data_IF_793106547443
#
_entry.id   IF_793106547443
#
_cell.length_a   1.000
_cell.length_b   1.000
_cell.length_c   1.000
_cell.angle_alpha   90.00
_cell.angle_beta   90.00
_cell.angle_gamma   90.00
#
_symmetry.space_group_name_H-M   'P 1'
#
loop_
_entity.id
_entity.type
_entity.pdbx_description
1 polymer ?
#
# COMPACT_ATOMS: atom_id res chain seq x y z
N UNK A 1 -15.97 7.38 10.32
CA UNK A 1 -16.59 7.46 9.23
C UNK A 1 -18.18 7.45 8.96
N UNK A 2 -19.12 6.63 9.67
CA UNK A 2 -20.40 6.58 9.45
C UNK A 2 -21.35 7.95 9.76
N UNK A 3 -20.64 8.76 10.52
CA UNK A 3 -21.09 9.94 10.60
C UNK A 3 -20.40 11.53 9.83
N UNK A 4 -19.74 11.20 9.50
CA UNK A 4 -19.41 11.98 8.56
C UNK A 4 -19.54 11.89 6.83
N UNK A 5 -19.83 10.68 6.53
CA UNK A 5 -20.23 10.48 5.37
C UNK A 5 -21.72 10.12 5.55
N UNK A 6 -22.51 10.59 7.08
CA UNK A 6 -24.19 10.33 7.14
C UNK A 6 -24.96 9.11 6.52
N UNK A 7 -23.51 8.13 6.94
CA UNK A 7 -24.36 7.16 6.46
C UNK A 7 -25.69 6.20 6.97
N UNK A 8 -26.68 5.70 6.82
CA UNK A 8 -27.33 5.12 7.44
C UNK A 8 -27.30 4.08 8.28
N UNK A 9 -27.35 3.60 9.91
CA UNK A 9 -27.39 2.79 10.27
C UNK A 9 -28.04 2.05 10.81
N UNK A 10 -28.00 0.47 10.60
CA UNK A 10 -29.34 -0.12 11.17
C UNK A 10 -29.09 -0.80 12.10
N UNK A 11 -30.04 -1.46 13.10
CA UNK A 11 -29.71 -2.45 13.87
C UNK A 11 -29.75 -3.94 13.52
N UNK A 12 -28.44 -4.84 14.06
CA UNK A 12 -28.03 -5.49 13.48
C UNK A 12 -28.89 -6.92 14.75
N UNK A 13 -29.44 -8.02 13.16
CA UNK A 13 -30.15 -8.83 13.74
C UNK A 13 -29.34 -9.97 14.97
N UNK A 14 -28.25 -10.19 15.00
CA UNK A 14 -27.27 -10.46 16.05
C UNK A 14 -26.34 -9.74 16.23
N UNK A 15 -26.35 -9.45 17.70
CA UNK A 15 -25.28 -8.74 18.02
C UNK A 15 -24.09 -9.78 18.81
N UNK A 16 -22.56 -9.12 18.96
CA UNK A 16 -21.43 -10.44 19.05
C UNK A 16 -20.47 -9.24 19.42
N UNK A 17 -19.67 -9.18 20.58
CA UNK A 17 -18.27 -9.05 20.94
C UNK A 17 -16.83 -9.20 20.40
N UNK A 18 -16.40 -7.84 20.17
CA UNK A 18 -15.23 -7.90 19.62
C UNK A 18 -14.02 -7.93 20.83
N UNK A 19 -12.96 -8.58 20.68
CA UNK A 19 -11.94 -8.46 21.82
C UNK A 19 -10.88 -7.81 21.14
N UNK A 20 -10.32 -7.91 19.96
CA UNK A 20 -9.24 -8.03 19.35
C UNK A 20 -9.29 -6.00 18.89
N UNK A 21 -9.92 -5.58 18.65
CA UNK A 21 -10.40 -4.13 18.34
C UNK A 21 -9.77 -2.75 19.53
N UNK A 22 -10.14 -3.15 20.80
CA UNK A 22 -9.55 -2.27 21.92
C UNK A 22 -8.52 -2.81 23.15
N UNK A 23 -7.58 -2.63 23.11
CA UNK A 23 -6.51 -3.80 23.91
C UNK A 23 -7.38 -3.40 25.62
N UNK A 24 -8.34 -4.26 26.71
CA UNK A 24 -9.01 -4.44 27.69
C UNK A 24 -9.99 -4.00 27.81
N UNK A 25 -10.56 -3.61 26.56
CA UNK A 25 -12.04 -3.17 26.10
C UNK A 25 -12.81 -4.48 25.09
N UNK A 26 -14.24 -5.22 25.58
CA UNK A 26 -14.91 -5.70 24.44
C UNK A 26 -15.81 -5.04 23.94
N UNK A 27 -15.21 -4.86 22.52
CA UNK A 27 -16.54 -3.64 21.36
C UNK A 27 -17.69 -4.50 20.93
N UNK A 28 -19.04 -4.27 21.90
CA UNK A 28 -19.70 -4.93 21.28
C UNK A 28 -20.74 -4.35 19.71
N UNK A 29 -20.99 -5.17 19.00
CA UNK A 29 -20.86 -4.85 17.60
C UNK A 29 -22.74 -5.36 17.69
N UNK A 30 -23.13 -3.78 17.14
CA UNK A 30 -25.09 -4.38 17.46
C UNK A 30 -25.27 -3.52 15.98
N UNK A 31 -24.65 -2.56 15.38
CA UNK A 31 -25.09 -1.54 14.25
C UNK A 31 -24.26 -2.12 12.96
N UNK A 32 -25.16 -1.62 11.94
CA UNK A 32 -24.27 -2.04 10.59
C UNK A 32 -25.03 -1.41 9.80
N UNK A 33 -23.88 -0.80 8.39
CA UNK A 33 -24.67 0.23 7.81
C UNK A 33 -24.22 -0.49 6.13
N UNK A 34 -25.14 0.11 4.92
CA UNK A 34 -24.52 -0.23 3.89
C UNK A 34 -23.63 0.89 2.94
N UNK A 35 -22.47 0.59 2.88
CA UNK A 35 -21.30 1.05 2.42
C UNK A 35 -21.48 0.78 0.67
N UNK A 36 -21.59 2.23 -0.04
CA UNK A 36 -21.20 2.31 -1.38
C UNK A 36 -20.21 3.12 -1.72
N UNK A 37 -19.08 1.96 -2.39
CA UNK A 37 -17.84 2.70 -2.44
C UNK A 37 -17.56 2.26 -3.56
N UNK A 38 -16.52 3.02 -4.33
CA UNK A 38 -15.70 2.57 -5.70
C UNK A 38 -14.51 2.96 -5.19
N UNK A 39 -13.55 1.95 -5.87
CA UNK A 39 -11.94 1.93 -6.17
C UNK A 39 -11.91 1.77 -7.40
N UNK A 40 -11.19 3.43 -7.59
CA UNK A 40 -10.11 3.59 -9.03
C UNK A 40 -11.71 4.10 -9.83
N UNK A 41 -11.78 4.16 -11.12
CA UNK A 41 -13.34 4.81 -12.05
C UNK A 41 -13.59 3.25 -12.13
N UNK A 42 -13.56 2.16 -11.90
CA UNK A 42 -14.06 1.03 -12.89
C UNK A 42 -14.87 0.30 -11.95
N UNK A 43 -14.58 0.43 -10.39
CA UNK A 43 -14.92 -1.06 -9.78
C UNK A 43 -16.42 0.58 -8.70
N UNK A 44 -17.42 -0.15 -8.63
CA UNK A 44 -17.96 0.12 -7.70
C UNK A 44 -19.29 -0.77 -7.11
N UNK A 45 -19.24 -0.78 -5.63
CA UNK A 45 -20.05 -2.09 -5.12
C UNK A 45 -20.62 -1.34 -3.36
N UNK A 46 -21.39 -1.99 -3.60
CA UNK A 46 -22.50 -1.93 -1.73
C UNK A 46 -22.32 -2.82 -1.45
N UNK A 47 -21.30 -2.85 0.14
CA UNK A 47 -21.59 -4.06 0.98
C UNK A 47 -22.07 -3.41 2.57
N UNK A 48 -22.41 -4.17 2.92
CA UNK A 48 -22.78 -4.12 4.30
C UNK A 48 -21.73 -4.50 5.72
N UNK A 49 -21.65 -3.40 5.88
CA UNK A 49 -20.47 -3.47 6.75
C UNK A 49 -21.21 -3.17 8.58
N UNK A 50 -20.21 -3.66 9.45
CA UNK A 50 -20.09 -3.80 10.85
C UNK A 50 -20.01 -2.51 11.12
N UNK A 51 -20.45 -1.52 12.36
CA UNK A 51 -20.34 -0.26 12.85
C UNK A 51 -19.26 -0.74 14.18
N UNK A 52 -18.38 0.16 13.90
CA UNK A 52 -17.47 0.13 15.31
C UNK A 52 -16.56 1.40 15.65
N UNK A 53 -16.61 1.81 16.89
CA UNK A 53 -15.68 2.84 17.28
C UNK A 53 -14.66 2.53 17.05
N UNK A 54 -13.98 3.08 15.68
CA UNK A 54 -12.09 3.21 16.04
C UNK A 54 -11.79 4.55 15.64
N UNK A 55 -10.65 5.08 15.57
CA UNK A 55 -9.96 6.29 15.44
C UNK A 55 -9.73 6.66 14.23
N UNK A 56 -9.77 5.17 13.27
CA UNK A 56 -9.23 6.04 11.89
C UNK A 56 -10.33 5.38 10.79
N UNK A 57 -10.75 6.06 9.68
CA UNK A 57 -11.86 5.89 8.65
C UNK A 57 -11.54 4.87 7.93
N UNK A 58 -11.71 3.72 7.96
CA UNK A 58 -11.15 2.61 7.16
C UNK A 58 -12.24 1.73 6.81
N UNK A 59 -12.30 0.93 5.61
CA UNK A 59 -13.28 0.02 5.67
C UNK A 59 -12.36 -1.36 5.62
N UNK A 60 -12.66 -2.07 6.24
CA UNK A 60 -12.23 -3.17 6.24
C UNK A 60 -12.75 -4.60 5.67
N UNK A 61 -12.49 -4.77 4.48
CA UNK A 61 -13.38 -6.12 3.94
C UNK A 61 -12.49 -7.17 3.88
N UNK A 62 -13.50 -7.80 5.08
CA UNK A 62 -12.62 -9.10 5.60
C UNK A 62 -12.39 -11.00 4.84
N UNK A 63 -12.73 -11.55 5.32
CA UNK A 63 -12.42 -12.99 4.30
C UNK A 63 -13.84 -13.20 3.96
N UNK A 64 -15.01 -12.89 4.92
CA UNK A 64 -16.08 -13.11 3.87
C UNK A 64 -16.40 -12.61 2.81
N UNK A 65 -16.07 -11.43 2.95
CA UNK A 65 -15.98 -10.70 1.17
C UNK A 65 -14.84 -10.83 0.32
N UNK A 66 -13.84 -11.48 0.55
CA UNK A 66 -13.22 -11.88 -0.46
C UNK A 66 -13.68 -13.61 -1.03
N UNK A 67 -14.65 -14.05 0.01
CA UNK A 67 -15.00 -15.33 -0.26
C UNK A 67 -16.08 -15.09 -1.50
N UNK A 68 -17.03 -14.25 -1.01
CA UNK A 68 -17.97 -13.47 -1.39
C UNK A 68 -17.51 -13.51 -3.46
N UNK A 69 -16.63 -12.61 -3.07
CA UNK A 69 -15.90 -12.26 -4.43
C UNK A 69 -15.10 -13.44 -5.34
N UNK A 70 -14.90 -14.48 -4.97
CA UNK A 70 -14.08 -15.16 -5.19
C UNK A 70 -12.84 -15.02 -5.32
N UNK A 71 -11.88 -14.44 -4.46
CA UNK A 71 -10.67 -13.35 -4.58
C UNK A 71 -9.63 -14.48 -4.53
N UNK A 72 -8.72 -14.43 -5.35
CA UNK A 72 -7.65 -15.26 -5.60
C UNK A 72 -6.44 -14.68 -4.94
N UNK A 73 -5.69 -15.49 -4.09
CA UNK A 73 -4.70 -14.64 -3.49
C UNK A 73 -3.53 -15.27 -3.99
N UNK A 74 -2.63 -14.50 -4.45
CA UNK A 74 -1.35 -14.67 -5.07
C UNK A 74 -0.26 -14.32 -4.00
N UNK A 75 -0.08 -15.73 -3.14
CA UNK A 75 1.03 -15.31 -2.07
C UNK A 75 2.12 -14.84 -2.46
N UNK A 76 3.01 -15.26 -3.65
CA UNK A 76 4.52 -14.70 -4.17
C UNK A 76 3.82 -13.30 -4.24
N UNK A 77 3.61 -12.75 -5.22
CA UNK A 77 3.02 -11.38 -5.24
C UNK A 77 2.37 -10.27 -4.21
N UNK A 78 2.08 -11.09 -3.48
CA UNK A 78 1.22 -10.70 -2.25
C UNK A 78 0.09 -10.06 -2.97
N UNK A 79 -0.80 -10.54 -3.79
CA UNK A 79 -1.98 -9.60 -4.48
C UNK A 79 -3.29 -10.26 -4.49
N UNK A 80 -4.07 -9.80 -4.34
CA UNK A 80 -5.60 -10.20 -4.13
C UNK A 80 -5.86 -10.01 -5.61
N UNK A 81 -6.51 -10.81 -6.64
CA UNK A 81 -7.33 -10.81 -8.02
C UNK A 81 -8.53 -11.49 -7.73
N UNK A 82 -9.53 -10.56 -8.13
CA UNK A 82 -10.55 -11.20 -8.50
C UNK A 82 -11.85 -10.71 -9.58
N UNK A 83 -12.70 -11.34 -9.84
CA UNK A 83 -13.83 -11.55 -11.14
C UNK A 83 -14.97 -10.34 -10.64
N UNK A 84 -15.45 -9.32 -11.24
CA UNK A 84 -16.39 -8.48 -10.86
C UNK A 84 -17.29 -8.33 -12.55
N UNK A 85 -18.37 -8.91 -12.73
CA UNK A 85 -18.93 -8.55 -14.24
C UNK A 85 -18.31 -9.29 -15.36
N UNK A 86 -17.36 -10.01 -15.48
CA UNK A 86 -16.61 -10.65 -15.83
C UNK A 86 -15.05 -10.09 -16.11
N UNK A 87 -14.99 -9.17 -15.33
CA UNK A 87 -13.45 -8.00 -15.50
C UNK A 87 -12.94 -8.39 -14.24
N UNK A 88 -11.28 -8.60 -15.03
CA UNK A 88 -10.62 -8.86 -14.01
C UNK A 88 -10.34 -7.73 -12.96
N UNK A 89 -10.64 -7.23 -11.71
CA UNK A 89 -10.31 -6.09 -11.29
C UNK A 89 -8.92 -5.79 -10.69
N UNK A 90 -8.57 -4.87 -10.08
CA UNK A 90 -7.68 -4.33 -9.88
C UNK A 90 -6.09 -4.50 -10.69
N UNK A 91 -6.02 -5.07 -11.64
CA UNK A 91 -4.80 -4.98 -12.53
C UNK A 91 -4.00 -3.73 -12.48
N UNK A 92 -4.74 -2.52 -12.41
CA UNK A 92 -4.04 -1.30 -12.54
C UNK A 92 -4.09 -0.88 -10.90
N UNK A 93 -4.19 -1.23 -10.24
CA UNK A 93 -3.50 -0.77 -8.72
C UNK A 93 -2.62 -1.61 -8.68
N UNK A 94 -2.01 -2.76 -9.17
CA UNK A 94 -1.06 -3.53 -8.95
C UNK A 94 -0.22 -4.04 -10.71
N UNK A 95 0.44 -2.61 -10.96
CA UNK A 95 1.02 -3.24 -12.60
C UNK A 95 1.77 -4.28 -12.11
N UNK A 96 2.40 -4.54 -13.16
CA UNK A 96 3.47 -5.87 -13.24
C UNK A 96 4.90 -4.85 -13.52
N UNK A 97 4.18 -3.50 -14.20
CA UNK A 97 6.08 -2.78 -14.04
C UNK A 97 5.45 -1.68 -13.06
N UNK A 98 6.44 -1.08 -12.72
CA UNK A 98 6.28 0.47 -11.66
C UNK A 98 5.59 1.28 -13.33
N UNK A 99 5.20 2.57 -12.55
CA UNK A 99 4.61 3.26 -13.40
C UNK A 99 5.97 4.45 -13.67
N UNK A 100 6.10 5.08 -14.88
CA UNK A 100 7.45 6.02 -14.67
C UNK A 100 6.71 7.15 -14.09
N UNK A 101 7.52 7.80 -13.36
CA UNK A 101 7.73 9.28 -12.81
C UNK A 101 7.32 9.02 -11.14
N UNK A 102 6.88 10.26 -10.37
CA UNK A 102 7.05 10.27 -8.85
C UNK A 102 5.33 10.24 -9.20
N UNK A 103 4.88 9.57 -7.42
CA UNK A 103 3.41 9.49 -7.56
C UNK A 103 2.63 10.68 -7.34
N UNK A 104 1.78 11.40 -7.73
CA UNK A 104 1.16 12.48 -7.51
C UNK A 104 0.92 12.90 -5.89
N UNK A 105 1.18 13.83 -5.66
CA UNK A 105 1.75 14.60 -4.64
C UNK A 105 0.38 14.32 -3.70
N UNK A 106 0.18 13.65 -2.38
CA UNK A 106 -0.40 13.09 -1.23
C UNK A 106 -0.36 14.37 -0.01
N UNK A 107 -1.54 14.27 0.47
CA UNK A 107 -1.60 15.10 1.99
C UNK A 107 -0.16 14.64 2.67
N UNK A 108 0.22 13.04 2.40
CA UNK A 108 1.09 12.96 3.61
C UNK A 108 2.28 12.69 2.69
N UNK A 109 3.35 13.15 3.13
CA UNK A 109 4.55 13.39 2.57
C UNK A 109 5.63 12.45 3.20
N UNK A 110 6.69 11.78 2.55
CA UNK A 110 7.87 10.90 3.61
C UNK A 110 8.78 12.24 4.13
N UNK A 111 8.82 12.63 5.26
CA UNK A 111 10.23 13.38 5.33
C UNK A 111 10.65 12.56 6.17
N UNK A 112 12.47 13.10 6.25
CA UNK A 112 13.48 12.34 6.83
C UNK A 112 13.62 13.21 7.82
N UNK A 113 13.34 13.57 9.43
CA UNK A 113 13.19 14.16 10.28
C UNK A 113 14.76 13.84 10.86
N UNK A 114 16.02 15.49 10.84
CA UNK A 114 17.17 15.00 10.97
C UNK A 114 17.11 15.42 12.69
N UNK A 115 17.85 14.58 13.44
CA UNK A 115 18.41 14.91 14.97
C UNK A 115 19.22 16.25 14.66
N UNK A 116 18.89 17.48 15.45
CA UNK A 116 19.59 18.59 15.36
C UNK A 116 21.00 18.02 15.90
N UNK A 117 21.99 18.80 15.20
CA UNK A 117 23.74 18.64 15.71
C UNK A 117 24.10 17.18 14.65
N UNK A 118 23.31 16.33 14.51
CA UNK A 118 23.95 14.97 13.14
C UNK A 118 24.54 15.42 12.40
N UNK A 119 25.18 14.67 12.42
CA UNK A 119 26.30 15.03 10.41
C UNK A 119 25.97 14.02 9.60
N UNK A 120 25.86 14.89 8.47
CA UNK A 120 25.17 13.93 7.29
C UNK A 120 26.70 13.35 6.70
N UNK A 121 26.42 11.63 6.19
CA UNK A 121 27.13 10.95 5.87
C UNK A 121 28.06 11.70 4.59
N UNK A 122 29.26 11.29 4.23
CA UNK A 122 29.42 11.44 3.05
C UNK A 122 30.90 10.76 2.82
N UNK A 123 30.41 9.48 2.10
CA UNK A 123 31.55 8.13 2.48
C UNK A 123 31.55 7.87 0.74
N UNK A 124 32.85 7.00 0.36
CA UNK A 124 33.06 7.26 -0.92
C UNK A 124 32.27 5.92 -1.43
N UNK A 125 32.06 5.57 -2.43
CA UNK A 125 31.61 4.11 -2.84
C UNK A 125 32.53 3.30 -3.08
N UNK A 126 31.85 2.44 -2.73
CA UNK A 126 32.99 1.04 -2.55
C UNK A 126 33.46 0.54 -3.93
N UNK A 127 34.51 0.03 -3.90
CA UNK A 127 35.12 -0.99 -4.99
C UNK A 127 34.52 -1.57 -6.27
N UNK A 128 34.39 -1.67 -7.23
CA UNK A 128 33.42 -2.23 -7.69
C UNK A 128 34.07 -3.02 -8.81
N UNK A 129 33.69 -4.17 -9.07
CA UNK A 129 34.55 -5.11 -9.94
C UNK A 129 33.65 -4.59 -11.83
N UNK A 130 34.57 -3.98 -13.18
CA UNK A 130 33.70 -4.35 -14.39
C UNK A 130 32.69 -4.86 -14.40
N UNK A 131 32.33 -5.67 -13.85
CA UNK A 131 31.04 -6.11 -14.78
C UNK A 131 29.64 -5.92 -13.27
N UNK A 132 30.05 -5.30 -12.23
CA UNK A 132 29.33 -5.01 -10.97
C UNK A 132 29.02 -3.65 -11.34
N UNK A 133 30.10 -2.96 -11.98
CA UNK A 133 29.60 -1.75 -12.28
C UNK A 133 29.15 -1.16 -13.32
N UNK A 134 28.99 -1.81 -14.58
CA UNK A 134 27.96 -2.08 -15.46
C UNK A 134 26.88 -2.32 -15.55
N UNK A 135 26.95 -3.29 -14.45
CA UNK A 135 25.00 -3.78 -14.07
C UNK A 135 24.70 -2.60 -12.84
N UNK A 136 25.40 -2.12 -11.85
CA UNK A 136 25.07 -0.74 -11.25
C UNK A 136 24.81 0.63 -12.15
N UNK A 137 25.47 0.59 -12.89
CA UNK A 137 25.54 1.48 -14.26
C UNK A 137 24.03 1.70 -15.20
N UNK A 138 23.76 0.11 -15.27
CA UNK A 138 22.51 -0.08 -16.06
C UNK A 138 20.86 0.17 -15.23
N UNK A 139 21.26 -0.17 -13.69
CA UNK A 139 20.19 -0.05 -12.84
C UNK A 139 19.92 1.47 -12.72
N UNK A 140 20.81 2.34 -12.62
CA UNK A 140 21.05 3.66 -12.58
C UNK A 140 20.21 4.24 -13.46
N UNK A 141 20.64 4.03 -14.57
CA UNK A 141 19.82 4.51 -16.15
C UNK A 141 18.63 4.21 -15.91
N UNK A 142 18.61 3.24 -15.82
CA UNK A 142 16.77 2.66 -16.09
C UNK A 142 15.92 3.68 -14.68
N UNK A 143 16.66 3.72 -13.62
CA UNK A 143 15.94 4.28 -12.54
C UNK A 143 15.81 6.04 -12.81
N UNK A 144 16.58 6.58 -13.63
CA UNK A 144 17.14 7.93 -14.05
C UNK A 144 15.45 7.69 -15.44
N UNK A 145 15.73 7.27 -16.41
CA UNK A 145 14.87 7.21 -17.36
C UNK A 145 13.10 6.70 -16.75
N UNK A 146 13.18 6.24 -15.64
CA UNK A 146 11.75 5.81 -15.08
C UNK A 146 11.60 7.27 -14.25
N UNK A 147 12.33 8.00 -13.77
CA UNK A 147 12.23 9.50 -13.34
C UNK A 147 11.69 9.26 -11.60
N UNK A 148 12.34 8.08 -11.23
CA UNK A 148 11.91 7.62 -9.70
C UNK A 148 13.71 8.19 -9.22
N UNK A 149 14.39 8.72 -9.29
CA UNK A 149 16.07 9.29 -9.09
C UNK A 149 16.37 10.54 -10.00
N UNK A 150 17.07 11.10 -9.64
CA UNK A 150 17.55 12.39 -10.29
C UNK A 150 19.12 12.74 -9.53
N UNK A 151 19.95 13.46 -10.96
CA UNK A 151 21.09 13.85 -10.42
C UNK A 151 21.29 14.68 -9.31
N UNK A 152 22.11 15.11 -8.20
CA UNK A 152 21.98 15.59 -6.73
C UNK A 152 23.36 16.37 -6.36
N UNK A 153 23.80 17.30 -6.19
CA UNK A 153 24.27 17.63 -5.68
C UNK A 153 24.99 17.35 -4.01
N UNK A 154 23.78 16.59 -3.67
CA UNK A 154 23.48 16.42 -2.17
C UNK A 154 25.05 16.65 -0.81
N UNK A 155 25.19 16.91 0.02
CA UNK A 155 26.58 17.02 1.12
C UNK A 155 26.61 15.45 1.38
N UNK A 156 25.19 15.21 1.65
CA UNK A 156 24.89 13.74 1.60
C UNK A 156 25.56 12.32 0.62
N UNK A 157 26.32 11.60 0.66
CA UNK A 157 26.41 10.63 -0.13
C UNK A 157 27.15 8.96 1.11
N UNK A 158 25.90 7.86 0.25
CA UNK A 158 26.27 6.89 0.55
C UNK A 158 26.56 5.35 -0.20
N UNK A 159 27.16 4.68 -0.11
CA UNK A 159 27.74 3.86 -0.92
C UNK A 159 26.35 2.87 -1.12
N UNK A 160 26.93 2.68 -2.80
CA UNK A 160 25.49 1.20 -3.00
C UNK A 160 25.82 0.22 -2.89
N UNK A 161 25.25 -0.99 -2.89
CA UNK A 161 26.05 -1.77 -2.61
C UNK A 161 24.30 -3.17 -3.88
N UNK A 162 25.15 -3.75 -5.06
CA UNK A 162 24.11 -5.02 -5.68
C UNK A 162 24.28 -6.35 -4.92
N UNK A 163 23.16 -6.75 -4.64
CA UNK A 163 22.45 -7.79 -4.03
C UNK A 163 21.83 -8.95 -4.85
N UNK A 164 22.59 -10.15 -5.63
CA UNK A 164 22.31 -10.62 -6.41
C UNK A 164 20.45 -11.19 -5.93
N UNK A 165 19.76 -11.66 -6.64
CA UNK A 165 17.91 -12.31 -6.84
C UNK A 165 18.25 -13.58 -6.91
N UNK A 166 17.57 -14.40 -6.57
CA UNK A 166 17.76 -15.87 -6.98
C UNK A 166 17.02 -16.18 -8.30
N UNK A 167 16.72 -15.46 -9.15
CA UNK A 167 16.18 -15.15 -9.87
C UNK A 167 17.32 -15.03 -11.33
N UNK A 168 18.57 -14.79 -10.60
CA UNK A 168 19.64 -14.04 -11.53
C UNK A 168 19.92 -13.03 -11.90
N UNK A 169 18.72 -12.30 -11.57
CA UNK A 169 18.68 -10.74 -11.10
C UNK A 169 19.05 -9.86 -10.73
#
# INVERSE_FOLDING_TARGET
>A
MVDKLNLKTEKKPISYKLSWVKKGNEVVVNQRCLVTFSIGQKYQDSQWCDVIPMDVCHILLGKPWQFDCKATHDGYKNTYTFIKDGTKEFNDVIPEEFPAGLPLMRDIQHCIDLIPGSTLLNKAHYRVSPLEYEELNRQVIELLKKGVIRESMSPCAVPALLAPKKDGT
#
